data_IF_737549898594
#
_entry.id   IF_737549898594
#
_cell.length_a   1.000
_cell.length_b   1.000
_cell.length_c   1.000
_cell.angle_alpha   90.00
_cell.angle_beta   90.00
_cell.angle_gamma   90.00
#
_symmetry.space_group_name_H-M   'P 1'
#
loop_
_entity.id
_entity.type
_entity.pdbx_description
1 polymer ?
#
# COMPACT_ATOMS: atom_id res chain seq x y z
N UNK A 1 11.64 -9.33 -6.79
CA UNK A 1 10.10 -8.93 -6.95
C UNK A 1 9.50 -9.20 -5.53
N UNK A 2 8.95 -8.43 -4.77
CA UNK A 2 8.10 -8.53 -3.51
C UNK A 2 6.98 -7.88 -3.42
N UNK A 3 6.34 -7.81 -4.65
CA UNK A 3 5.00 -7.10 -4.43
C UNK A 3 3.80 -8.08 -4.06
N UNK A 4 4.22 -9.10 -3.88
CA UNK A 4 2.96 -9.99 -3.66
C UNK A 4 2.98 -10.75 -2.06
N UNK A 5 4.00 -10.58 -1.30
CA UNK A 5 4.83 -10.63 0.19
C UNK A 5 4.10 -8.78 0.85
N UNK A 6 4.44 -8.03 -0.32
CA UNK A 6 3.66 -6.61 0.27
C UNK A 6 1.99 -6.57 0.27
N UNK A 7 1.57 -7.48 -0.88
CA UNK A 7 0.23 -7.23 -0.43
C UNK A 7 -0.49 -8.28 0.54
N UNK A 8 -0.09 -9.25 1.01
CA UNK A 8 -0.26 -10.34 1.62
C UNK A 8 0.09 -9.80 3.29
N UNK A 9 0.80 -8.63 3.64
CA UNK A 9 1.16 -8.04 4.55
C UNK A 9 0.08 -6.93 4.90
N UNK A 10 -0.58 -6.04 3.94
CA UNK A 10 -1.71 -5.17 4.05
C UNK A 10 -3.08 -5.93 3.69
N UNK A 11 -3.09 -7.13 3.41
CA UNK A 11 -4.62 -7.75 3.38
C UNK A 11 -5.17 -7.82 4.76
N UNK A 12 -4.94 -7.93 5.95
CA UNK A 12 -5.62 -7.69 7.52
C UNK A 12 -5.87 -6.22 7.87
N UNK A 13 -5.04 -5.37 7.10
CA UNK A 13 -5.85 -3.83 7.59
C UNK A 13 -6.63 -3.31 6.42
N UNK A 14 -6.48 -3.65 5.21
CA UNK A 14 -7.60 -3.51 4.34
C UNK A 14 -9.06 -4.51 4.26
N UNK A 15 -8.68 -5.47 5.45
CA UNK A 15 -9.76 -6.22 5.53
C UNK A 15 -10.75 -5.12 6.74
N UNK A 16 -10.25 -4.21 7.71
CA UNK A 16 -10.71 -4.07 8.75
C UNK A 16 -11.12 -2.45 8.52
N UNK A 17 -10.41 -1.92 7.33
CA UNK A 17 -10.85 -0.61 6.85
C UNK A 17 -11.66 -0.45 5.44
N UNK A 18 -11.97 -1.81 5.50
CA UNK A 18 -13.13 -1.85 3.84
C UNK A 18 -14.12 -3.08 4.18
N UNK A 19 -15.20 -2.99 4.36
CA UNK A 19 -16.72 -4.32 4.61
C UNK A 19 -16.47 -5.08 3.16
N UNK A 20 -16.49 -6.23 3.83
CA UNK A 20 -16.40 -7.34 2.40
C UNK A 20 -17.49 -7.17 1.14
N UNK A 21 -17.15 -7.77 0.05
CA UNK A 21 -17.58 -7.42 -0.69
C UNK A 21 -17.59 -6.18 -1.74
N UNK A 22 -17.08 -4.87 -0.67
CA UNK A 22 -16.59 -3.56 -1.72
C UNK A 22 -15.91 -3.64 -3.03
N UNK A 23 -15.93 -2.75 -3.89
CA UNK A 23 -15.17 -2.67 -4.91
C UNK A 23 -14.44 -1.92 -4.35
N UNK A 24 -14.28 -1.13 -3.37
CA UNK A 24 -13.07 -0.38 -2.91
C UNK A 24 -11.94 -1.18 -2.36
N UNK A 25 -12.00 -2.46 -1.57
CA UNK A 25 -11.38 -3.40 -1.32
C UNK A 25 -10.95 -4.28 -2.63
N UNK A 26 -11.33 -4.31 -3.45
CA UNK A 26 -11.27 -4.98 -4.76
C UNK A 26 -9.39 -3.63 -5.43
N UNK A 27 -10.30 -2.57 -5.59
CA UNK A 27 -9.11 -1.72 -5.99
C UNK A 27 -8.10 -1.45 -4.69
N UNK A 28 -7.90 -1.62 -3.87
CA UNK A 28 -6.69 -1.70 -2.76
C UNK A 28 -6.08 -2.35 -2.75
N UNK A 29 -6.29 -3.84 -3.13
CA UNK A 29 -5.63 -5.10 -3.53
C UNK A 29 -5.16 -4.84 -4.92
N UNK A 30 -5.41 -4.45 -6.10
CA UNK A 30 -4.90 -4.12 -6.87
C UNK A 30 -3.56 -3.22 -7.27
N UNK A 31 -4.05 -2.19 -6.22
CA UNK A 31 -2.79 -1.07 -6.07
C UNK A 31 -1.43 -1.64 -5.05
N UNK A 32 -1.79 -2.40 -4.18
CA UNK A 32 -0.56 -3.24 -3.41
C UNK A 32 -0.51 -4.22 -4.21
N UNK A 33 -0.47 -4.88 -5.42
CA UNK A 33 -0.16 -5.74 -6.53
C UNK A 33 1.05 -5.25 -7.56
N UNK A 34 0.86 -3.81 -7.36
CA UNK A 34 2.00 -3.31 -8.09
C UNK A 34 3.41 -3.23 -7.66
N UNK A 35 4.32 -3.33 -8.58
CA UNK A 35 5.32 -3.61 -8.55
C UNK A 35 6.09 -2.72 -7.56
N UNK A 36 7.10 -3.87 -6.53
CA UNK A 36 7.26 -3.24 -5.06
C UNK A 36 8.73 -4.13 -5.10
N UNK A 37 9.80 -3.59 -5.03
CA UNK A 37 11.31 -3.91 -4.78
C UNK A 37 12.23 -3.12 -4.30
N UNK A 38 11.92 -3.32 -2.65
CA UNK A 38 12.86 -2.67 -1.57
C UNK A 38 14.13 -4.00 -0.73
N UNK A 39 14.94 -3.06 -0.11
CA UNK A 39 15.39 -4.08 0.88
C UNK A 39 14.79 -4.35 1.65
N UNK A 40 14.81 -5.64 1.79
CA UNK A 40 13.21 -5.99 2.64
C UNK A 40 13.64 -5.33 4.51
N UNK A 41 14.60 -4.84 5.04
CA UNK A 41 14.75 -4.21 6.36
C UNK A 41 14.45 -2.54 6.05
N UNK A 42 13.98 -2.16 4.89
CA UNK A 42 13.66 -1.11 5.13
C UNK A 42 12.16 -1.09 4.55
N UNK A 43 11.41 -2.19 3.76
CA UNK A 43 9.96 -2.39 3.94
C UNK A 43 9.45 -1.63 5.00
N UNK A 44 9.51 -2.16 6.09
CA UNK A 44 8.91 -2.17 7.71
C UNK A 44 8.10 -0.34 7.59
N UNK A 45 9.00 0.53 7.03
CA UNK A 45 8.54 2.20 7.24
C UNK A 45 7.50 2.07 6.30
N UNK A 46 7.40 1.64 4.76
CA UNK A 46 7.15 2.00 3.85
C UNK A 46 5.56 1.45 4.00
N UNK A 47 5.49 0.01 4.47
CA UNK A 47 4.05 -0.40 5.22
C UNK A 47 3.42 0.69 6.07
N UNK A 48 4.15 1.05 6.97
CA UNK A 48 3.64 2.23 8.06
C UNK A 48 2.67 3.02 6.93
N UNK A 49 3.86 4.15 6.20
CA UNK A 49 3.28 5.02 5.61
C UNK A 49 2.10 4.76 4.57
N UNK A 50 2.40 3.50 4.13
CA UNK A 50 1.15 3.22 3.21
C UNK A 50 -0.25 2.85 4.07
N UNK A 51 -0.27 2.40 5.04
CA UNK A 51 -1.14 1.84 6.05
C UNK A 51 -2.30 2.82 6.35
N UNK A 52 -1.03 4.25 6.70
CA UNK A 52 -1.91 5.42 7.50
C UNK A 52 -2.60 6.15 6.51
N UNK A 53 -1.71 6.01 5.05
CA UNK A 53 -2.66 6.76 3.84
C UNK A 53 -3.96 6.19 3.33
N UNK A 54 -3.75 4.56 3.43
CA UNK A 54 -5.02 4.17 3.39
C UNK A 54 -6.03 3.79 4.42
N UNK A 55 -5.88 3.95 6.17
CA UNK A 55 -6.44 4.62 6.89
C UNK A 55 -7.56 5.97 6.66
N UNK A 56 -6.55 7.22 6.34
CA UNK A 56 -6.65 8.29 5.97
C UNK A 56 -7.71 8.44 4.62
N UNK A 57 -7.66 7.77 3.83
CA UNK A 57 -8.97 7.22 2.94
C UNK A 57 -10.15 7.24 3.16
N UNK A 58 -9.71 5.59 4.02
CA UNK A 58 -10.78 4.90 4.33
C UNK A 58 -11.93 5.71 5.28
N UNK A 59 -11.17 6.67 5.84
CA UNK A 59 -11.59 7.99 6.70
C UNK A 59 -12.76 8.98 5.41
N UNK A 60 -12.43 9.23 4.34
CA UNK A 60 -12.97 10.20 3.78
C UNK A 60 -11.61 11.13 3.45
N UNK A 61 -10.60 10.69 3.47
CA UNK A 61 -9.68 11.85 2.56
C UNK A 61 -9.80 11.48 1.51
N UNK A 62 -9.60 12.49 0.50
CA UNK A 62 -8.83 12.43 -0.64
C UNK A 62 -7.61 12.36 -0.98
N UNK A 63 -7.94 10.64 -0.94
CA UNK A 63 -6.12 10.35 -1.44
C UNK A 63 -6.45 10.02 -2.87
N UNK A 64 -5.39 9.96 -3.75
CA UNK A 64 -5.69 9.54 -4.94
C UNK A 64 -4.50 8.38 -5.07
N UNK A 65 -5.17 7.99 -6.05
CA UNK A 65 -4.34 6.21 -6.31
C UNK A 65 -3.04 6.02 -6.67
N UNK A 66 -2.85 7.64 -7.73
CA UNK A 66 -1.15 7.74 -7.91
C UNK A 66 0.04 8.25 -7.14
N UNK A 67 -1.37 8.94 -5.91
CA UNK A 67 0.31 9.96 -4.61
C UNK A 67 0.38 8.41 -4.08
N UNK A 68 -0.40 7.26 -3.59
CA UNK A 68 0.41 6.08 -3.03
C UNK A 68 1.22 5.28 -3.62
N UNK A 69 0.68 5.14 -5.12
CA UNK A 69 1.80 4.16 -5.63
C UNK A 69 3.03 5.61 -5.87
N UNK A 70 3.45 6.75 -6.06
CA UNK A 70 4.45 7.67 -5.75
C UNK A 70 5.04 7.48 -4.58
N UNK A 71 4.44 7.49 -3.75
CA UNK A 71 5.21 7.82 -2.30
C UNK A 71 6.20 5.94 -2.15
N UNK A 72 5.73 5.01 -2.50
CA UNK A 72 5.79 3.72 -2.60
C UNK A 72 7.39 3.87 -3.65
N UNK A 73 6.85 4.17 -4.74
CA UNK A 73 8.38 4.72 -6.05
C UNK A 73 9.38 5.45 -5.63
N UNK A 74 8.92 6.73 -4.48
CA UNK A 74 10.25 7.47 -4.16
C UNK A 74 10.44 7.00 -2.71
N UNK A 75 9.68 6.33 -2.18
CA UNK A 75 10.73 5.43 -1.37
C UNK A 75 11.36 4.57 -1.52
N UNK A 76 11.01 3.45 -2.52
CA UNK A 76 11.60 2.64 -3.27
C UNK A 76 13.10 3.36 -4.18
N UNK A 77 12.97 4.29 -4.81
CA UNK A 77 14.31 4.56 -5.28
C UNK A 77 15.12 5.27 -4.38
N UNK A 78 15.04 5.48 -3.61
CA UNK A 78 16.11 6.06 -1.94
C UNK A 78 16.68 5.03 -1.79
N UNK A 79 16.66 3.79 -1.51
CA UNK A 79 17.11 2.70 -0.66
C UNK A 79 17.64 1.47 -1.57
N UNK A 80 17.25 2.16 -3.11
CA UNK A 80 18.12 1.24 -4.52
C UNK A 80 19.69 1.57 -4.93
N UNK A 81 20.17 2.75 -4.36
CA UNK A 81 21.47 2.74 -4.74
C UNK A 81 22.35 2.54 -3.17
#
# INVERSE_FOLDING_TARGET
MQALGFCFSMVPAIRRLYPENNEARKQAIRRHLEFFNTQPFVAAPILGVTLALEEQRANGAEIDDGAINGIKVGLMGRWLV
#
